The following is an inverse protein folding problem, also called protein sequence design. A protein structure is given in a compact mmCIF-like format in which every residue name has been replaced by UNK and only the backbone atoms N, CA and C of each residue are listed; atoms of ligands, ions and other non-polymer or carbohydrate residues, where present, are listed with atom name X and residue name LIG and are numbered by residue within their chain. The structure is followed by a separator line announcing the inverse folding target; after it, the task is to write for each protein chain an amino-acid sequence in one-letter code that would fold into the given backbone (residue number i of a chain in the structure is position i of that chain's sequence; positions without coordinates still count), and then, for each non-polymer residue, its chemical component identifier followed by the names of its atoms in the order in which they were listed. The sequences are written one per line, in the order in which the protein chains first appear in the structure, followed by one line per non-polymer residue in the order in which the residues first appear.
data_IF_633615060908
#
_entry.id   IF_633615060908
#
_cell.length_a   1.000
_cell.length_b   1.000
_cell.length_c   1.000
_cell.angle_alpha   90.00
_cell.angle_beta   90.00
_cell.angle_gamma   90.00
#
_symmetry.space_group_name_H-M   'P 1'
#
loop_
_entity.id
_entity.type
_entity.pdbx_description
1 polymer ?
#
# COMPACT_ATOMS: atom_id res chain seq x y z
N UNK A 1 8.22 21.00 19.91
CA UNK A 1 6.87 21.07 19.54
C UNK A 1 6.76 21.64 18.32
N UNK A 2 7.63 21.74 17.04
CA UNK A 2 7.18 21.70 15.50
C UNK A 2 7.27 20.38 15.37
N UNK A 3 8.07 19.64 15.77
CA UNK A 3 8.26 18.42 14.95
C UNK A 3 7.12 17.72 14.74
N UNK A 4 6.01 17.85 15.60
CA UNK A 4 4.93 16.87 15.62
C UNK A 4 3.70 17.53 15.03
N UNK A 5 4.18 19.09 14.14
CA UNK A 5 2.98 19.46 13.30
C UNK A 5 3.07 18.88 12.13
N UNK A 6 4.11 18.26 11.16
CA UNK A 6 4.97 18.36 10.30
C UNK A 6 4.44 16.52 10.11
N UNK A 7 4.78 16.30 11.15
CA UNK A 7 4.04 14.92 10.84
C UNK A 7 2.95 14.55 10.76
N UNK A 8 2.16 15.29 11.71
CA UNK A 8 0.74 15.88 11.07
C UNK A 8 -0.12 15.87 9.89
N UNK A 9 0.75 16.63 9.23
CA UNK A 9 0.78 17.51 7.95
C UNK A 9 1.00 16.36 6.52
N UNK A 10 1.77 15.30 6.83
CA UNK A 10 1.91 14.38 6.15
C UNK A 10 1.12 13.40 5.88
N UNK A 11 1.05 13.04 7.40
CA UNK A 11 -0.47 11.94 7.86
C UNK A 11 -1.73 12.92 7.20
N UNK A 12 -1.88 14.25 7.61
CA UNK A 12 -3.61 14.53 6.80
C UNK A 12 -3.78 14.89 5.77
N UNK A 13 -2.12 15.09 5.18
CA UNK A 13 -2.62 15.67 3.63
C UNK A 13 -2.35 14.04 2.73
N UNK A 14 -1.98 13.15 3.66
CA UNK A 14 -2.31 11.55 2.97
C UNK A 14 -3.27 10.65 3.59
N UNK A 15 -3.74 11.11 4.96
CA UNK A 15 -5.09 10.71 5.42
C UNK A 15 -6.47 11.11 5.03
N UNK A 16 -6.36 12.32 4.58
CA UNK A 16 -7.64 12.66 4.11
C UNK A 16 -8.45 11.76 2.83
N UNK A 17 -7.33 11.61 1.69
CA UNK A 17 -7.66 10.74 0.75
C UNK A 17 -7.18 9.20 0.29
N UNK A 18 -6.22 9.30 1.26
CA UNK A 18 -5.59 7.65 1.78
C UNK A 18 -7.06 6.49 2.04
N UNK A 19 -7.97 6.92 2.68
CA UNK A 19 -9.03 6.29 3.47
C UNK A 19 -10.14 5.90 2.78
N UNK A 20 -11.08 6.99 1.65
CA UNK A 20 -11.41 6.81 0.83
C UNK A 20 -11.81 6.92 -0.89
N UNK A 21 -10.67 5.50 -1.01
CA UNK A 21 -10.32 4.99 -2.22
C UNK A 21 -11.77 4.30 -2.61
N UNK A 22 -12.62 4.83 -2.78
CA UNK A 22 -13.98 3.76 -3.56
C UNK A 22 -13.30 3.26 -5.06
N UNK A 23 -12.66 2.08 -4.80
CA UNK A 23 -12.53 1.27 -5.84
C UNK A 23 -13.51 0.28 -6.63
N UNK A 24 -14.47 1.36 -6.54
CA UNK A 24 -15.94 1.11 -7.14
C UNK A 24 -16.24 0.15 -8.21
N UNK A 25 -15.56 -0.83 -8.62
CA UNK A 25 -15.90 -2.30 -9.23
C UNK A 25 -17.26 -2.29 -8.66
N UNK A 26 -17.93 -2.75 -10.06
CA UNK A 26 -19.41 -3.22 -10.32
C UNK A 26 -19.31 -4.27 -9.75
N UNK A 27 -19.00 -5.16 -7.84
CA UNK A 27 -19.18 -6.03 -7.71
C UNK A 27 -20.14 -7.36 -8.44
N UNK A 28 -19.77 -8.63 -8.66
CA UNK A 28 -20.65 -9.28 -9.31
C UNK A 28 -21.62 -9.33 -7.83
N UNK A 29 -22.81 -10.06 -7.35
CA UNK A 29 -23.48 -10.17 -6.15
C UNK A 29 -22.79 -11.59 -5.69
N UNK A 30 -21.93 -12.74 -6.36
CA UNK A 30 -21.03 -13.51 -5.68
C UNK A 30 -20.02 -12.89 -5.04
N UNK A 31 -19.39 -12.06 -5.14
CA UNK A 31 -18.06 -11.21 -4.65
C UNK A 31 -18.75 -10.26 -3.71
N UNK A 32 -19.85 -9.61 -3.70
CA UNK A 32 -20.22 -9.14 -2.56
C UNK A 32 -20.71 -10.51 -1.75
N UNK A 33 -20.78 -11.28 -1.49
CA UNK A 33 -21.11 -12.93 -0.61
C UNK A 33 -20.37 -12.97 -0.25
N UNK A 34 -19.11 -13.41 -0.99
CA UNK A 34 -18.04 -13.31 -0.54
C UNK A 34 -16.91 -12.84 0.62
N UNK A 35 -17.53 -11.33 0.49
CA UNK A 35 -17.10 -9.89 1.23
C UNK A 35 -18.03 -9.72 2.30
N UNK A 36 -19.40 -10.48 2.66
CA UNK A 36 -20.16 -10.32 4.12
C UNK A 36 -19.57 -11.67 4.50
N UNK A 37 -19.75 -12.45 3.34
CA UNK A 37 -19.13 -13.96 4.30
C UNK A 37 -17.57 -13.66 5.39
N UNK A 38 -16.71 -12.89 4.79
CA UNK A 38 -15.56 -12.84 5.43
C UNK A 38 -15.66 -11.44 6.24
N UNK A 39 -16.06 -11.14 7.18
CA UNK A 39 -15.36 -9.93 8.52
C UNK A 39 -14.29 -9.89 8.23
N UNK A 40 -13.78 -8.49 8.27
CA UNK A 40 -12.60 -7.93 8.22
C UNK A 40 -11.20 -8.52 8.86
N UNK A 41 -11.62 -8.53 10.02
CA UNK A 41 -10.60 -8.83 10.84
C UNK A 41 -10.17 -10.82 10.54
N UNK A 42 -10.74 -11.29 9.64
CA UNK A 42 -10.90 -12.68 8.79
C UNK A 42 -10.05 -12.10 7.76
N UNK A 43 -10.33 -11.10 7.04
CA UNK A 43 -9.72 -10.81 5.98
C UNK A 43 -8.19 -10.53 6.25
N UNK A 44 -8.16 -9.66 7.33
CA UNK A 44 -6.57 -9.58 7.87
C UNK A 44 -5.79 -11.10 8.26
N UNK A 45 -6.52 -11.57 9.02
CA UNK A 45 -5.95 -13.01 9.76
C UNK A 45 -5.27 -13.89 8.69
N UNK A 46 -5.70 -14.07 7.67
CA UNK A 46 -5.90 -14.42 6.50
C UNK A 46 -4.62 -13.86 5.28
N UNK A 47 -4.54 -12.48 5.18
CA UNK A 47 -3.23 -11.85 4.73
C UNK A 47 -1.75 -12.06 5.49
N UNK A 48 -2.17 -12.13 6.70
CA UNK A 48 -0.89 -11.83 7.34
C UNK A 48 -0.12 -13.68 7.23
N UNK A 49 -0.75 -14.56 6.88
CA UNK A 49 -0.53 -15.60 6.56
C UNK A 49 0.31 -15.29 5.17
N UNK A 50 0.48 -14.40 4.17
CA UNK A 50 1.01 -14.15 3.18
C UNK A 50 0.85 -14.97 1.90
N UNK A 51 -0.23 -15.16 1.84
CA UNK A 51 -0.48 -15.40 0.78
C UNK A 51 -1.32 -14.52 -0.83
N UNK A 52 -0.84 -14.94 -1.74
CA UNK A 52 -1.01 -14.51 -2.94
C UNK A 52 -2.67 -14.49 -2.83
N UNK A 53 -3.22 -15.51 -2.68
CA UNK A 53 -4.97 -15.10 -2.84
C UNK A 53 -5.56 -14.62 -1.63
N UNK A 54 -4.98 -14.46 -0.63
CA UNK A 54 -5.80 -13.49 0.37
C UNK A 54 -5.22 -11.72 0.30
N UNK A 55 -4.74 -11.74 -0.36
CA UNK A 55 -4.29 -10.12 -1.03
C UNK A 55 -5.19 -10.00 -2.12
N UNK A 56 -5.62 -10.73 -3.07
CA UNK A 56 -6.23 -10.82 -4.19
C UNK A 56 -8.04 -10.43 -2.99
N UNK A 57 -8.10 -11.31 -2.39
CA UNK A 57 -9.34 -11.38 -1.33
C UNK A 57 -9.77 -9.85 -0.59
N UNK A 58 -8.29 -9.44 -0.26
CA UNK A 58 -8.44 -8.32 0.22
C UNK A 58 -8.85 -7.22 -0.53
N UNK A 59 -8.15 -6.77 -1.42
CA UNK A 59 -8.03 -5.92 -2.46
C UNK A 59 -9.40 -5.62 -2.85
N UNK A 60 -10.34 -7.06 -3.04
CA UNK A 60 -11.57 -6.92 -3.32
C UNK A 60 -12.72 -6.66 -2.65
N UNK A 61 -12.49 -6.82 -1.52
CA UNK A 61 -13.30 -6.69 0.00
C UNK A 61 -12.88 -5.21 0.94
N UNK A 62 -11.49 -4.91 0.46
CA UNK A 62 -11.08 -3.45 1.19
C UNK A 62 -12.47 -2.07 1.27
N UNK A 63 -12.89 -2.07 0.38
CA UNK A 63 -13.96 -1.11 -0.10
C UNK A 63 -15.31 -1.45 0.48
N UNK A 64 -15.52 -2.39 1.04
CA UNK A 64 -16.87 -3.55 1.45
C UNK A 64 -16.93 -2.76 2.91
N UNK A 65 -15.39 -3.16 3.52
CA UNK A 65 -15.46 -2.59 4.71
C UNK A 65 -14.45 -1.04 4.81
N UNK A 66 -14.83 -0.43 4.25
CA UNK A 66 -14.28 0.78 4.59
C UNK A 66 -12.39 1.06 4.15
N UNK A 67 -11.85 0.52 3.58
CA UNK A 67 -10.22 0.45 2.75
C UNK A 67 -9.45 0.24 3.52
N UNK A 68 -9.50 -0.57 4.55
CA UNK A 68 -8.79 -1.18 5.30
C UNK A 68 -8.16 -0.35 6.18
N UNK A 69 -7.35 -0.61 7.11
CA UNK A 69 -6.93 0.16 8.89
C UNK A 69 -5.11 0.43 8.02
N UNK A 70 -4.36 1.41 8.52
CA UNK A 70 -3.12 1.72 8.45
C UNK A 70 -1.88 0.39 8.45
N UNK A 71 -2.30 -0.48 9.33
CA UNK A 71 -1.32 -1.60 9.67
C UNK A 71 -1.58 -2.56 8.60
N UNK A 72 -2.58 -2.80 7.78
CA UNK A 72 -3.35 -3.42 7.15
C UNK A 72 -2.49 -3.30 5.54
N UNK A 73 -2.54 -2.03 5.80
CA UNK A 73 -1.95 -1.53 4.31
C UNK A 73 -0.41 -0.87 3.89
N UNK A 74 0.17 -1.23 5.09
CA UNK A 74 2.00 -1.94 5.59
C UNK A 74 2.17 -2.87 4.79
N UNK A 75 1.38 -4.43 5.63
CA UNK A 75 1.40 -5.48 5.20
C UNK A 75 1.33 -5.57 3.90
N UNK A 76 0.38 -4.99 3.11
CA UNK A 76 0.26 -5.00 1.65
C UNK A 76 1.63 -4.67 1.01
N UNK A 77 1.79 -3.30 1.37
CA UNK A 77 3.20 -2.55 0.59
C UNK A 77 4.43 -3.49 0.73
N UNK A 78 4.92 -3.58 2.00
CA UNK A 78 6.29 -3.87 2.00
C UNK A 78 6.41 -5.71 1.89
N UNK A 79 5.34 -5.87 2.59
CA UNK A 79 5.47 -7.47 2.72
C UNK A 79 5.85 -8.71 1.35
N UNK A 80 4.33 -7.97 0.36
CA UNK A 80 4.37 -8.57 -1.05
C UNK A 80 4.93 -8.72 -2.13
N UNK A 81 5.74 -7.05 -2.06
CA UNK A 81 6.23 -5.90 -3.12
C UNK A 81 7.46 -7.07 -2.78
N UNK A 82 8.23 -7.24 -1.85
CA UNK A 82 9.51 -7.85 -1.12
C UNK A 82 9.27 -9.14 -1.59
N UNK A 83 8.35 -10.20 -1.36
CA UNK A 83 8.00 -11.07 -1.70
C UNK A 83 8.47 -11.89 -2.84
N UNK A 84 7.39 -11.25 -4.14
CA UNK A 84 7.76 -11.40 -5.61
C UNK A 84 6.97 -9.80 -6.24
N UNK A 85 7.76 -9.25 -6.73
CA UNK A 85 7.53 -7.94 -7.06
C UNK A 85 6.76 -8.50 -8.64
N UNK A 86 7.03 -8.85 -9.64
CA UNK A 86 6.38 -9.23 -10.33
C UNK A 86 4.89 -10.17 -9.87
N UNK A 87 4.84 -10.53 -9.49
CA UNK A 87 3.47 -11.31 -9.06
C UNK A 87 2.65 -10.16 -8.32
N UNK A 88 3.25 -9.18 -7.73
CA UNK A 88 2.70 -7.94 -7.00
C UNK A 88 2.15 -7.38 -7.55
N UNK A 89 3.01 -6.97 -8.58
CA UNK A 89 2.60 -5.89 -9.49
C UNK A 89 1.37 -6.36 -10.74
N UNK A 90 1.39 -7.37 -11.06
CA UNK A 90 0.64 -8.32 -11.78
C UNK A 90 -1.13 -8.29 -11.32
N UNK A 91 -1.01 -8.81 -9.51
CA UNK A 91 -2.37 -8.54 -9.27
C UNK A 91 -2.80 -7.14 -8.90
N UNK A 92 -2.23 -5.92 -8.81
CA UNK A 92 -2.79 -5.19 -8.86
C UNK A 92 -3.29 -4.53 -10.01
N UNK A 93 -2.67 -4.77 -11.49
CA UNK A 93 -3.20 -4.94 -12.63
C UNK A 93 -3.99 -5.26 -12.51
N UNK A 94 -4.65 -6.55 -12.66
CA UNK A 94 -5.51 -7.56 -12.82
C UNK A 94 -6.81 -7.45 -11.81
N UNK A 95 -6.72 -7.06 -10.85
CA UNK A 95 -7.56 -6.22 -10.07
C UNK A 95 -7.72 -4.85 -10.53
N UNK A 96 -7.27 -4.11 -10.99
CA UNK A 96 -7.64 -2.56 -11.76
C UNK A 96 -7.83 -1.73 -10.92
N UNK A 97 -6.73 -1.82 -9.47
CA UNK A 97 -6.44 -0.57 -8.52
C UNK A 97 -6.67 0.69 -9.76
N UNK A 98 -7.46 1.84 -8.89
CA UNK A 98 -7.59 2.78 -9.66
C UNK A 98 -6.13 3.32 -9.44
N UNK A 99 -5.72 4.45 -9.93
CA UNK A 99 -4.66 4.66 -9.82
C UNK A 99 -4.40 6.12 -8.84
N UNK A 100 -4.99 6.62 -8.52
CA UNK A 100 -6.03 7.44 -7.33
C UNK A 100 -5.58 6.55 -5.96
N UNK A 101 -5.74 5.17 -5.79
CA UNK A 101 -5.25 4.24 -4.54
C UNK A 101 -4.16 3.41 -4.56
N UNK A 102 -3.42 3.51 -5.63
CA UNK A 102 -2.04 3.07 -5.93
C UNK A 102 -0.74 3.38 -4.73
N UNK A 103 -1.43 4.75 -4.53
CA UNK A 103 -0.11 5.12 -3.30
C UNK A 103 0.56 4.59 -2.36
N UNK A 104 -0.77 4.33 -1.32
CA UNK A 104 -0.54 3.62 -0.46
C UNK A 104 -0.17 1.79 -0.60
N UNK A 105 -0.50 1.51 -1.70
CA UNK A 105 0.22 0.14 -2.29
C UNK A 105 1.47 -0.07 -1.94
N UNK A 106 2.70 1.47 -2.39
CA UNK A 106 4.03 1.16 -2.62
C UNK A 106 4.17 2.15 -1.18
N UNK A 107 3.94 2.86 -0.52
CA UNK A 107 4.42 3.74 0.45
C UNK A 107 4.19 3.88 1.84
N UNK A 108 3.53 2.90 2.40
CA UNK A 108 2.71 2.66 3.36
C UNK A 108 4.00 1.83 3.87
N UNK A 109 4.55 2.55 5.13
CA UNK A 109 6.16 2.02 6.16
C UNK A 109 5.10 1.64 7.08
N UNK A 110 6.44 0.55 8.00
CA UNK A 110 5.88 -0.15 8.85
C UNK A 110 5.90 0.54 10.37
N UNK A 111 4.73 0.42 11.29
CA UNK A 111 4.26 1.94 11.64
C UNK A 111 5.70 1.75 13.34
N UNK A 112 6.48 1.02 13.22
CA UNK A 112 7.72 0.73 14.10
C UNK A 112 8.36 2.01 13.65
N UNK A 113 8.70 2.38 12.44
CA UNK A 113 9.80 2.94 11.78
C UNK A 113 9.67 4.50 11.48
N UNK A 114 8.16 4.96 12.35
CA UNK A 114 7.89 6.25 12.12
C UNK A 114 8.69 7.33 12.65
N UNK A 115 9.38 7.08 13.57
CA UNK A 115 10.65 7.91 14.23
C UNK A 115 11.99 7.52 13.71
N UNK A 116 12.35 6.70 12.76
CA UNK A 116 13.16 6.06 12.14
C UNK A 116 13.82 6.35 10.54
N UNK A 117 13.87 7.13 10.38
CA UNK A 117 14.07 7.80 9.18
C UNK A 117 15.25 7.12 8.20
N UNK A 118 16.42 6.59 8.89
CA UNK A 118 17.18 6.09 8.39
C UNK A 118 16.53 4.41 7.75
N UNK A 119 15.64 3.82 8.81
CA UNK A 119 14.88 2.16 8.51
C UNK A 119 13.90 2.59 7.49
N UNK A 120 13.28 3.81 7.42
CA UNK A 120 12.43 4.17 5.99
C UNK A 120 13.20 4.62 5.23
N UNK A 121 14.18 5.12 5.02
CA UNK A 121 15.03 5.63 3.63
C UNK A 121 15.63 4.17 3.20
N UNK A 122 16.40 2.90 4.14
CA UNK A 122 16.23 1.93 3.39
C UNK A 122 15.68 0.83 2.86
N UNK A 123 14.26 1.21 3.48
CA UNK A 123 12.92 0.09 3.30
C UNK A 123 12.72 0.55 1.70
N UNK A 124 12.67 2.09 1.05
CA UNK A 124 12.18 2.48 0.36
C UNK A 124 13.55 1.74 -1.06
N UNK A 125 14.82 2.20 -0.83
CA UNK A 125 15.45 1.70 -1.64
C UNK A 125 15.42 -0.14 -1.51
N UNK A 126 14.83 -0.92 -1.28
CA UNK A 126 14.59 -2.04 -1.18
C UNK A 126 13.45 -2.61 -2.40
N UNK A 127 12.47 -1.60 -1.86
CA UNK A 127 11.58 -1.46 -2.76
C UNK A 127 11.82 -0.85 -4.18
N UNK A 128 12.47 -0.02 -4.39
CA UNK A 128 12.58 0.63 -5.60
C UNK A 128 13.53 -0.32 -6.51
N UNK A 129 14.57 -1.03 -5.93
CA UNK A 129 15.65 -1.85 -6.52
C UNK A 129 14.71 -3.21 -6.93
N UNK A 130 14.32 -3.61 -6.42
CA UNK A 130 13.21 -4.93 -6.89
C UNK A 130 12.00 -4.02 -7.85
N UNK A 131 11.76 -2.72 -7.74
CA UNK A 131 10.86 -2.73 -9.18
C UNK A 131 11.64 -2.36 -10.44
N UNK A 132 12.45 -1.71 -10.01
CA UNK A 132 13.39 -1.66 -10.63
C UNK A 132 14.13 -3.10 -11.83
N UNK A 133 13.99 -4.20 -11.54
CA UNK A 133 14.03 -5.87 -12.11
C UNK A 133 13.19 -6.10 -13.15
N UNK A 134 11.93 -5.72 -12.69
CA UNK A 134 10.94 -5.59 -13.67
C UNK A 134 10.59 -5.18 -15.04
N UNK A 135 10.43 -5.76 -16.18
CA UNK A 135 9.61 -4.70 -17.04
C UNK A 135 8.61 -3.59 -16.85
N UNK A 136 8.92 -2.41 -18.01
CA UNK A 136 7.90 -1.15 -17.37
C UNK A 136 6.68 -1.85 -17.74
N UNK A 137 5.57 -1.00 -16.88
CA UNK A 137 4.25 -1.31 -16.72
C UNK A 137 3.75 -0.04 -16.39
N UNK A 138 2.46 0.02 -16.89
CA UNK A 138 1.35 1.15 -15.87
C UNK A 138 1.96 1.13 -14.21
N UNK A 139 1.95 0.17 -13.63
CA UNK A 139 1.54 0.02 -12.00
C UNK A 139 3.11 -0.27 -11.84
N UNK A 140 4.14 -0.79 -12.00
CA UNK A 140 5.11 -0.27 -11.54
C UNK A 140 5.88 0.38 -11.78
N UNK A 141 5.76 1.91 -12.99
CA UNK A 141 6.10 2.97 -13.61
C UNK A 141 5.71 3.81 -12.47
N UNK A 142 4.39 3.65 -12.17
CA UNK A 142 3.68 4.59 -10.64
C UNK A 142 4.75 4.24 -9.63
N UNK A 143 4.36 2.95 -9.53
CA UNK A 143 5.00 2.65 -8.10
C UNK A 143 6.79 3.24 -7.87
N UNK A 144 7.50 3.07 -8.60
CA UNK A 144 8.58 3.58 -9.05
C UNK A 144 8.27 5.35 -8.24
N UNK A 145 7.64 5.76 -9.28
CA UNK A 145 7.44 7.13 -9.07
C UNK A 145 6.93 7.57 -7.57
N UNK A 146 5.93 7.40 -7.38
CA UNK A 146 5.38 6.96 -5.70
C UNK A 146 6.43 7.11 -4.68
N UNK A 147 7.64 6.14 -4.64
CA UNK A 147 8.72 5.95 -4.14
C UNK A 147 10.13 6.64 -4.08
N UNK A 148 10.32 7.62 -5.32
CA UNK A 148 11.39 8.26 -5.83
C UNK A 148 10.86 9.55 -5.19
N UNK A 149 9.95 10.29 -5.05
CA UNK A 149 8.88 11.38 -4.34
C UNK A 149 9.02 11.38 -3.20
N UNK A 150 8.81 10.03 -2.51
CA UNK A 150 8.98 10.18 -1.16
C UNK A 150 10.41 9.95 -0.61
N UNK A 151 10.95 9.10 -1.28
CA UNK A 151 12.51 9.21 -0.86
C UNK A 151 13.15 10.44 -0.63
N UNK A 152 13.06 11.45 -1.83
CA UNK A 152 13.24 12.69 -1.93
C UNK A 152 12.43 13.40 -0.61
N UNK A 153 11.22 13.05 -0.51
CA UNK A 153 11.07 14.09 0.69
C UNK A 153 11.63 13.86 2.28
N UNK A 154 11.83 12.65 2.84
CA UNK A 154 12.50 12.08 3.28
C UNK A 154 14.18 12.55 3.67
N UNK A 155 14.74 12.42 2.36
CA UNK A 155 16.39 12.69 2.42
C UNK A 155 16.20 14.42 2.91
N UNK A 156 15.37 14.78 1.85
CA UNK A 156 15.48 16.16 2.13
C UNK A 156 15.22 16.67 3.72
N UNK A 157 13.96 15.84 4.27
CA UNK A 157 14.22 16.47 5.78
C UNK A 157 15.20 16.13 6.95
N UNK A 158 16.25 14.95 6.52
CA UNK A 158 17.57 14.85 7.55
C UNK A 158 18.89 16.26 7.20
N UNK A 159 18.11 16.55 6.32
CA UNK A 159 19.59 17.80 6.11
C UNK A 159 18.46 19.16 6.38
N UNK A 160 17.61 19.47 7.05
CA UNK A 160 17.53 20.36 7.69
C UNK A 160 17.01 20.23 9.05
#
# INVERSE_FOLDING_TARGET
MRLFIFLVFAMLVFSSQVFACENMRSMTLEQKEICRTHPYEKLYEELEKGSYESLVTFIRCSDFHGGGDLEDLHTLSGFFLLKDAFLYVYILEQEKVRESCLAPYFTMLNPNLVDDAEGQITEIHKRISVLQTLQSSRIRDYGLQELQEYLEFLEGTKNK
#
